data_IF_623900820293
#
_entry.id   IF_623900820293
#
_cell.length_a   1.000
_cell.length_b   1.000
_cell.length_c   1.000
_cell.angle_alpha   90.00
_cell.angle_beta   90.00
_cell.angle_gamma   90.00
#
_symmetry.space_group_name_H-M   'P 1'
#
loop_
_entity.id
_entity.type
_entity.pdbx_description
1 polymer ?
#
# COMPACT_ATOMS: atom_id res chain seq x y z
N UNK A 1 -5.80 25.52 0.66
CA UNK A 1 -6.54 24.57 -0.35
C UNK A 1 -7.28 23.37 0.86
N UNK A 2 -6.36 22.36 0.48
CA UNK A 2 -6.96 21.16 1.16
C UNK A 2 -7.99 21.41 2.54
N UNK A 3 -7.21 22.35 3.47
CA UNK A 3 -7.95 22.46 4.36
C UNK A 3 -9.24 23.01 4.60
N UNK A 4 -9.30 23.77 3.36
CA UNK A 4 -10.36 24.52 3.12
C UNK A 4 -11.30 23.62 2.28
N UNK A 5 -11.07 22.65 1.35
CA UNK A 5 -11.74 21.65 0.65
C UNK A 5 -12.39 20.31 1.69
N UNK A 6 -11.45 20.12 2.65
CA UNK A 6 -11.92 19.09 3.76
C UNK A 6 -12.83 19.78 4.75
N UNK A 7 -13.07 21.36 5.16
CA UNK A 7 -13.56 21.93 5.61
C UNK A 7 -12.54 21.89 7.83
N UNK A 8 -11.95 21.99 7.28
CA UNK A 8 -11.10 21.77 8.56
C UNK A 8 -10.47 23.32 8.66
N UNK A 9 -10.66 23.45 9.87
CA UNK A 9 -10.36 25.15 10.22
C UNK A 9 -9.81 24.92 11.36
N UNK A 10 -8.66 26.72 11.69
CA UNK A 10 -8.08 26.44 12.51
C UNK A 10 -6.90 25.94 13.06
N UNK A 11 -6.18 25.85 11.90
CA UNK A 11 -5.03 24.74 11.79
C UNK A 11 -3.81 25.85 12.02
N UNK A 12 -3.11 25.78 12.55
CA UNK A 12 -1.62 26.50 12.65
C UNK A 12 -0.80 26.45 11.97
N UNK A 13 -0.11 27.90 11.28
CA UNK A 13 0.50 28.36 9.78
C UNK A 13 0.92 27.19 9.72
N UNK A 14 1.83 26.86 10.51
CA UNK A 14 2.93 25.93 10.27
C UNK A 14 2.38 24.08 10.07
N UNK A 15 1.67 23.98 10.45
CA UNK A 15 0.75 22.94 10.19
C UNK A 15 0.12 22.84 8.71
N UNK A 16 -0.25 23.77 8.30
CA UNK A 16 -0.53 24.30 6.92
C UNK A 16 0.81 24.25 5.72
N UNK A 17 1.73 24.90 6.50
CA UNK A 17 3.14 24.51 5.34
C UNK A 17 3.56 23.07 5.54
N UNK A 18 3.34 22.43 7.12
CA UNK A 18 3.74 20.89 6.47
C UNK A 18 2.42 19.92 5.62
N UNK A 19 1.33 20.27 5.77
CA UNK A 19 0.31 19.53 4.66
C UNK A 19 0.68 20.09 3.54
N UNK A 20 1.26 21.35 2.87
CA UNK A 20 0.99 21.75 1.36
C UNK A 20 2.82 20.83 0.95
N UNK A 21 3.54 20.63 1.92
CA UNK A 21 4.59 19.53 1.90
C UNK A 21 4.41 18.45 1.16
N UNK A 22 3.41 17.75 1.64
CA UNK A 22 2.82 16.76 1.18
C UNK A 22 2.51 16.16 0.20
N UNK A 23 1.98 17.51 -1.05
CA UNK A 23 1.67 17.75 -2.24
C UNK A 23 3.18 16.99 -2.93
N UNK A 24 3.98 16.69 -2.76
CA UNK A 24 5.67 16.82 -2.94
C UNK A 24 6.11 15.67 -2.58
N UNK A 25 5.34 14.96 -1.88
CA UNK A 25 5.49 13.39 -1.51
C UNK A 25 4.52 12.53 -1.65
N UNK A 26 4.96 11.51 -2.33
CA UNK A 26 4.57 9.85 -3.12
C UNK A 26 4.75 8.74 -1.72
N UNK A 27 4.05 7.81 -1.18
CA UNK A 27 3.67 6.81 -0.64
C UNK A 27 3.23 5.72 -1.10
N UNK A 28 3.76 4.63 -1.64
CA UNK A 28 3.07 3.56 -2.34
C UNK A 28 2.43 3.81 -4.00
N UNK A 29 2.95 5.35 -4.26
CA UNK A 29 2.46 5.64 -5.81
C UNK A 29 1.29 6.35 -5.65
N UNK A 30 1.14 7.14 -4.61
CA UNK A 30 -0.54 7.74 -4.34
C UNK A 30 0.33 9.21 -3.61
N UNK A 31 -0.25 10.50 -4.03
CA UNK A 31 0.50 11.50 -3.23
C UNK A 31 -0.15 11.54 -2.20
N UNK A 32 0.70 11.78 -1.18
CA UNK A 32 0.40 11.65 0.64
C UNK A 32 -0.97 12.99 0.45
N UNK A 33 -0.73 13.99 0.02
CA UNK A 33 -2.12 15.15 0.38
C UNK A 33 -3.15 14.67 0.04
N UNK A 34 -3.05 14.37 -1.53
CA UNK A 34 -4.62 13.56 -2.27
C UNK A 34 -5.17 12.47 -1.12
N UNK A 35 -4.41 11.73 -0.90
CA UNK A 35 -4.73 10.69 0.07
C UNK A 35 -5.56 11.23 1.42
N UNK A 36 -4.52 12.09 2.52
CA UNK A 36 -4.87 12.51 3.80
C UNK A 36 -6.19 13.11 3.41
N UNK A 37 -6.23 14.40 2.24
CA UNK A 37 -7.68 14.72 1.56
C UNK A 37 -8.86 13.66 1.66
N UNK A 38 -8.59 12.67 1.11
CA UNK A 38 -9.90 11.56 0.31
C UNK A 38 -9.58 10.83 2.23
N UNK A 39 -8.81 10.70 2.88
CA UNK A 39 -9.02 9.58 4.18
C UNK A 39 -9.94 11.18 5.25
N UNK A 40 -9.95 12.30 4.98
CA UNK A 40 -10.60 12.99 5.56
C UNK A 40 -11.92 13.05 5.52
N UNK A 41 -12.33 12.73 4.08
CA UNK A 41 -13.64 12.84 3.91
C UNK A 41 -14.40 11.79 4.16
N UNK A 42 -13.48 10.59 3.34
CA UNK A 42 -14.07 9.20 4.08
C UNK A 42 -14.47 8.96 5.60
N UNK A 43 -13.10 9.54 6.56
CA UNK A 43 -13.77 9.51 7.76
C UNK A 43 -14.99 10.31 8.36
N UNK A 44 -14.90 11.67 7.52
CA UNK A 44 -15.96 12.16 7.94
C UNK A 44 -17.44 12.16 7.58
N UNK A 45 -17.58 11.07 6.39
CA UNK A 45 -18.54 10.76 6.06
C UNK A 45 -19.33 9.47 6.58
N UNK A 46 -17.93 8.77 7.27
CA UNK A 46 -18.42 6.99 8.11
C UNK A 46 -18.87 8.01 9.91
N UNK A 47 -18.37 9.19 10.04
CA UNK A 47 -18.28 9.45 11.49
C UNK A 47 -20.37 10.17 11.17
N UNK A 48 -20.41 10.80 10.35
CA UNK A 48 -21.81 11.40 9.98
C UNK A 48 -22.97 10.22 10.17
N UNK A 49 -22.45 9.17 9.30
CA UNK A 49 -23.79 7.94 9.57
C UNK A 49 -23.99 7.60 10.60
N UNK A 50 -22.79 7.41 11.52
CA UNK A 50 -23.07 7.18 12.57
C UNK A 50 -23.02 7.61 14.15
N UNK A 51 -23.00 8.75 13.87
CA UNK A 51 -23.32 9.56 15.01
C UNK A 51 -21.71 10.27 15.82
N UNK A 52 -20.46 9.99 15.21
CA UNK A 52 -19.56 10.48 15.85
C UNK A 52 -19.36 11.85 15.48
N UNK A 53 -17.83 12.67 15.72
CA UNK A 53 -17.96 14.17 15.66
C UNK A 53 -17.22 14.22 14.30
N UNK A 54 -18.11 14.21 13.49
CA UNK A 54 -17.11 14.61 11.83
C UNK A 54 -16.42 15.30 11.89
N UNK A 55 -16.13 16.65 12.71
CA UNK A 55 -15.02 17.33 12.86
C UNK A 55 -14.03 16.93 13.41
N UNK A 56 -14.00 16.06 14.46
CA UNK A 56 -13.08 15.23 14.87
C UNK A 56 -12.20 14.31 13.50
N UNK A 57 -12.93 13.60 13.22
CA UNK A 57 -12.70 12.70 12.25
C UNK A 57 -12.41 13.20 11.11
N UNK A 58 -12.74 14.28 10.66
CA UNK A 58 -12.19 15.16 9.34
C UNK A 58 -10.64 15.60 9.94
N UNK A 59 -10.46 16.02 11.21
CA UNK A 59 -9.04 17.18 10.80
C UNK A 59 -8.49 15.55 11.53
N UNK A 60 -8.45 14.92 12.49
CA UNK A 60 -7.57 13.85 12.27
C UNK A 60 -6.87 13.18 11.29
N UNK A 61 -8.36 12.54 10.22
CA UNK A 61 -8.05 11.95 9.14
C UNK A 61 -7.09 12.86 8.06
N UNK A 62 -6.93 14.51 8.24
CA UNK A 62 -6.47 15.09 7.06
C UNK A 62 -5.04 14.84 7.72
N UNK A 63 -4.52 14.73 9.04
CA UNK A 63 -3.05 15.42 9.62
C UNK A 63 -2.83 13.51 9.78
N UNK A 64 -3.61 12.45 9.20
CA UNK A 64 -2.56 11.43 10.05
C UNK A 64 -1.54 10.90 9.91
N UNK A 65 -0.94 11.76 8.58
CA UNK A 65 0.12 11.35 7.60
C UNK A 65 1.13 12.56 7.88
N UNK A 66 0.64 13.94 8.70
CA UNK A 66 1.37 14.94 8.70
C UNK A 66 3.69 14.78 8.77
N UNK A 67 3.47 13.49 9.94
CA UNK A 67 5.26 13.34 9.64
C UNK A 67 5.92 12.94 8.61
N UNK A 68 5.17 12.26 6.85
CA UNK A 68 5.63 12.22 5.98
C UNK A 68 6.35 13.96 5.71
N UNK A 69 5.53 14.78 5.87
CA UNK A 69 6.73 15.81 5.47
C UNK A 69 7.83 15.84 6.19
N UNK A 70 8.47 15.80 7.08
CA UNK A 70 9.64 15.69 7.38
C UNK A 70 10.32 14.72 8.03
N UNK A 71 10.27 13.31 7.46
CA UNK A 71 10.52 12.09 8.07
C UNK A 71 12.12 11.78 7.45
N UNK A 72 12.53 12.88 6.28
CA UNK A 72 13.82 12.59 5.82
C UNK A 72 14.80 13.23 6.91
N UNK A 73 14.26 14.24 7.48
CA UNK A 73 15.20 14.95 8.13
C UNK A 73 15.03 14.46 9.81
N UNK A 74 14.30 13.75 10.45
CA UNK A 74 14.12 13.42 11.53
C UNK A 74 14.33 11.75 11.80
N UNK A 75 14.39 11.49 13.21
CA UNK A 75 14.60 10.00 13.20
C UNK A 75 13.60 9.81 13.93
N UNK A 76 12.93 8.46 13.27
CA UNK A 76 11.74 7.95 14.36
C UNK A 76 10.91 7.61 13.02
N UNK A 77 9.45 6.76 13.54
CA UNK A 77 8.37 6.45 12.49
C UNK A 77 7.69 7.96 12.42
N UNK A 78 6.80 7.82 10.97
CA UNK A 78 6.33 9.10 10.33
C UNK A 78 4.82 8.78 11.64
N UNK A 79 4.41 8.34 12.20
CA UNK A 79 3.08 8.40 13.73
C UNK A 79 3.80 9.35 14.91
N UNK A 80 5.55 8.98 14.87
CA UNK A 80 5.71 9.69 16.10
C UNK A 80 6.09 10.78 16.17
N UNK A 81 6.60 11.29 14.38
CA UNK A 81 7.12 12.35 14.29
C UNK A 81 5.86 13.25 14.45
N UNK A 82 4.51 13.13 13.84
CA UNK A 82 3.38 13.21 13.18
C UNK A 82 2.87 13.91 14.67
N UNK A 83 2.68 12.72 15.43
CA UNK A 83 2.52 13.30 17.18
C UNK A 83 3.31 14.59 17.96
N UNK A 84 4.48 14.38 17.76
CA UNK A 84 5.25 15.32 18.22
C UNK A 84 5.12 16.53 17.34
N UNK A 85 4.60 17.10 16.13
CA UNK A 85 4.49 18.16 15.41
C UNK A 85 3.13 18.50 16.06
N UNK A 86 2.07 17.51 16.48
CA UNK A 86 0.28 17.89 16.40
C UNK A 86 0.94 18.35 18.34
N UNK A 87 1.94 17.54 18.93
CA UNK A 87 1.64 18.16 20.16
C UNK A 87 2.31 19.73 20.47
N UNK A 88 3.30 20.06 19.72
CA UNK A 88 4.10 21.29 19.38
C UNK A 88 3.24 22.07 18.91
N UNK A 89 2.48 21.89 17.79
CA UNK A 89 1.64 23.04 17.42
C UNK A 89 0.08 23.10 17.80
N UNK A 90 -0.24 22.34 18.98
CA UNK A 90 -1.02 22.44 19.99
C UNK A 90 -2.70 22.03 19.35
N UNK A 91 -2.54 21.10 18.96
CA UNK A 91 -3.54 20.31 18.57
C UNK A 91 -4.50 18.95 19.45
N UNK A 92 -5.72 19.11 19.71
CA UNK A 92 -6.25 18.22 20.85
C UNK A 92 -5.53 16.81 21.13
N UNK A 93 -5.56 16.38 22.11
CA UNK A 93 -5.09 14.93 22.64
C UNK A 93 -6.18 14.00 21.70
N UNK A 94 -7.27 14.24 21.59
CA UNK A 94 -8.50 13.73 20.76
C UNK A 94 -7.64 12.95 19.20
N UNK A 95 -7.35 14.49 18.91
CA UNK A 95 -6.55 14.36 17.49
C UNK A 95 -5.80 13.85 16.91
N UNK A 96 -4.67 14.22 18.19
CA UNK A 96 -3.51 13.46 18.22
C UNK A 96 -3.69 11.58 18.50
N UNK A 97 -4.46 11.44 19.17
CA UNK A 97 -4.95 9.78 19.46
C UNK A 97 -5.30 9.24 17.96
N UNK A 98 -6.11 9.70 17.59
CA UNK A 98 -7.15 9.18 16.40
C UNK A 98 -6.53 9.08 15.29
N UNK A 99 -5.21 10.01 15.27
CA UNK A 99 -4.08 9.88 14.03
C UNK A 99 -3.22 9.11 14.12
N UNK A 100 -2.44 8.46 15.75
CA UNK A 100 -1.36 7.74 16.09
C UNK A 100 -1.91 6.22 15.35
N UNK A 101 -2.89 6.22 16.07
CA UNK A 101 -3.47 3.75 15.47
C UNK A 101 -3.85 3.95 14.30
N UNK A 102 -3.42 4.76 13.48
CA UNK A 102 -4.03 4.56 11.35
C UNK A 102 -2.75 2.92 11.30
N UNK A 103 -1.87 2.69 11.51
CA UNK A 103 -1.26 2.01 12.07
C UNK A 103 -1.21 0.66 12.99
N UNK A 104 -1.60 0.59 13.87
CA UNK A 104 -1.60 -0.58 14.77
C UNK A 104 -0.30 -0.33 15.74
N UNK A 105 0.10 0.25 16.03
CA UNK A 105 1.48 1.18 16.97
C UNK A 105 0.45 1.21 18.15
N UNK A 106 -0.50 1.71 18.05
CA UNK A 106 -1.66 2.47 19.36
C UNK A 106 -2.67 1.66 18.88
N UNK A 107 -3.36 1.10 20.15
CA UNK A 107 -5.04 0.66 20.25
C UNK A 107 -5.39 2.25 20.51
N UNK A 108 -6.73 1.77 19.32
CA UNK A 108 -7.65 3.05 19.40
C UNK A 108 -8.66 2.92 20.71
N UNK A 109 -8.92 3.89 21.62
CA UNK A 109 -9.59 4.24 22.49
C UNK A 109 -11.17 4.79 22.05
N UNK A 110 -10.79 5.39 20.63
CA UNK A 110 -12.71 6.58 20.17
C UNK A 110 -12.84 5.63 18.91
N UNK A 111 -13.71 6.25 18.70
CA UNK A 111 -14.57 5.88 17.91
C UNK A 111 -14.01 6.27 16.60
N UNK A 112 -13.60 7.73 16.53
CA UNK A 112 -13.31 8.12 15.60
C UNK A 112 -11.73 7.93 15.10
N UNK A 113 -10.91 7.50 16.25
CA UNK A 113 -9.40 6.22 15.72
C UNK A 113 -9.78 5.18 15.03
N UNK A 114 -10.69 4.49 15.11
CA UNK A 114 -10.94 3.26 14.45
C UNK A 114 -11.12 4.15 13.17
N UNK A 115 -12.26 4.78 13.24
CA UNK A 115 -12.71 5.53 11.28
C UNK A 115 -12.00 6.01 10.82
N UNK A 116 -11.00 6.66 11.25
CA UNK A 116 -9.80 6.89 10.48
C UNK A 116 -8.51 5.90 10.14
N UNK A 117 -8.19 5.25 11.05
CA UNK A 117 -7.78 4.03 10.16
C UNK A 117 -8.49 3.05 9.32
N UNK A 118 -9.61 3.16 9.32
CA UNK A 118 -10.47 2.45 8.30
C UNK A 118 -10.72 3.06 7.08
N UNK A 119 -10.77 4.57 7.11
CA UNK A 119 -10.69 5.33 5.96
C UNK A 119 -9.50 5.47 5.34
N UNK A 120 -8.27 5.30 5.81
CA UNK A 120 -6.98 5.14 5.49
C UNK A 120 -7.22 4.24 4.08
N UNK A 121 -7.23 2.82 5.18
CA UNK A 121 -7.66 1.17 4.73
C UNK A 121 -8.18 1.53 3.41
N UNK A 122 -9.45 2.08 3.49
CA UNK A 122 -10.18 2.23 2.42
C UNK A 122 -9.66 3.16 1.17
N UNK A 123 -9.23 4.10 1.47
CA UNK A 123 -8.58 5.36 0.37
C UNK A 123 -7.21 4.71 -0.04
N UNK A 124 -6.66 3.68 0.66
CA UNK A 124 -5.39 3.13 -0.08
C UNK A 124 -5.57 1.68 -0.68
N UNK A 125 -6.71 1.06 -0.60
CA UNK A 125 -7.33 -0.36 -1.09
C UNK A 125 -7.77 0.01 -2.87
N UNK A 126 -8.48 1.09 -2.33
CA UNK A 126 -9.19 1.77 -3.72
C UNK A 126 -8.66 1.63 -5.57
N UNK A 127 -9.80 1.02 -6.31
CA UNK A 127 -8.98 0.79 -7.56
C UNK A 127 -8.04 2.10 -8.35
N UNK A 128 -6.97 2.25 -8.42
CA UNK A 128 -6.09 3.66 -9.15
C UNK A 128 -5.45 4.10 -8.04
N UNK A 129 -5.37 3.94 -6.46
CA UNK A 129 -4.70 4.63 -5.72
C UNK A 129 -3.33 4.79 -5.84
N UNK A 130 -2.87 3.51 -5.37
CA UNK A 130 -1.52 3.32 -5.74
C UNK A 130 -0.99 2.91 -7.27
N UNK A 131 -0.53 4.03 -7.66
CA UNK A 131 -0.10 3.93 -9.11
C UNK A 131 1.42 3.57 -8.64
N UNK A 132 1.45 2.20 -9.61
CA UNK A 132 3.06 1.57 -9.09
C UNK A 132 3.92 2.75 -10.52
N UNK A 133 5.13 3.20 -10.15
CA UNK A 133 6.05 3.69 -10.91
C UNK A 133 6.81 2.26 -11.87
N UNK A 134 7.09 3.50 -13.17
CA UNK A 134 7.50 2.44 -13.35
C UNK A 134 8.77 1.40 -13.26
N UNK A 135 9.95 2.29 -12.56
CA UNK A 135 10.93 1.65 -12.10
C UNK A 135 10.95 0.64 -11.24
N UNK A 136 9.31 0.57 -10.12
CA UNK A 136 9.05 -0.43 -9.01
C UNK A 136 7.88 -1.64 -9.46
N UNK A 137 7.49 -1.03 -11.00
CA UNK A 137 6.41 -2.12 -11.61
C UNK A 137 7.96 -3.38 -12.36
N UNK A 138 8.79 -2.46 -13.15
CA UNK A 138 10.23 -4.21 -13.66
C UNK A 138 10.88 -4.15 -12.35
N UNK A 139 11.02 -3.77 -11.45
CA UNK A 139 11.75 -4.73 -10.21
C UNK A 139 10.60 -5.50 -10.31
N UNK A 140 9.27 -5.00 -9.66
CA UNK A 140 8.09 -6.23 -9.59
C UNK A 140 8.81 -7.38 -10.72
N UNK A 141 8.55 -7.48 -11.72
CA UNK A 141 8.59 -8.35 -12.92
C UNK A 141 10.10 -9.12 -12.67
N UNK A 142 11.16 -8.44 -12.72
CA UNK A 142 12.59 -9.24 -12.55
C UNK A 142 12.34 -9.68 -11.47
N UNK A 143 11.58 -9.31 -10.20
CA UNK A 143 11.66 -10.31 -9.03
C UNK A 143 11.46 -11.46 -9.14
N UNK A 144 9.83 -11.64 -9.88
CA UNK A 144 9.03 -12.79 -10.25
C UNK A 144 10.08 -13.75 -11.36
N UNK A 145 10.06 -13.04 -11.80
CA UNK A 145 11.53 -13.78 -13.07
C UNK A 145 12.53 -14.84 -12.16
N UNK A 146 13.14 -13.80 -11.02
CA UNK A 146 14.37 -14.22 -10.34
C UNK A 146 13.71 -14.94 -9.57
N UNK A 147 12.41 -15.01 -8.36
CA UNK A 147 12.11 -15.94 -8.01
C UNK A 147 11.95 -17.13 -8.73
N UNK A 148 11.05 -17.61 -9.79
CA UNK A 148 11.08 -18.41 -10.64
C UNK A 148 12.25 -19.46 -10.77
N UNK A 149 12.78 -18.21 -11.58
CA UNK A 149 14.05 -18.77 -11.94
C UNK A 149 15.58 -19.63 -11.14
N UNK A 150 14.83 -19.43 -9.57
CA UNK A 150 15.59 -20.07 -9.06
C UNK A 150 15.31 -21.43 -8.27
N UNK A 151 14.48 -21.83 -8.82
CA UNK A 151 13.98 -23.43 -8.69
C UNK A 151 14.89 -24.15 -9.61
N UNK A 152 14.72 -25.43 -9.29
CA UNK A 152 15.32 -26.57 -9.70
C UNK A 152 14.71 -26.62 -11.00
N UNK A 153 15.06 -27.39 -11.90
CA UNK A 153 14.04 -27.99 -13.14
C UNK A 153 13.33 -26.72 -13.68
N UNK A 154 13.42 -25.27 -13.54
CA UNK A 154 12.58 -24.50 -14.53
C UNK A 154 13.25 -24.23 -15.47
N UNK A 155 13.45 -24.43 -16.42
CA UNK A 155 13.85 -24.20 -17.92
C UNK A 155 13.78 -22.36 -18.41
N UNK A 156 12.58 -21.68 -18.20
CA UNK A 156 12.62 -20.16 -18.91
C UNK A 156 11.15 -20.07 -17.75
N UNK A 157 11.05 -18.56 -17.48
CA UNK A 157 9.99 -18.51 -16.53
C UNK A 157 9.50 -16.63 -17.18
N UNK A 158 8.25 -16.39 -17.56
CA UNK A 158 8.11 -14.98 -17.65
C UNK A 158 6.88 -14.22 -17.40
N UNK A 159 6.99 -13.30 -16.32
CA UNK A 159 5.72 -12.32 -16.10
C UNK A 159 5.45 -11.74 -17.46
N UNK A 160 3.86 -12.28 -17.14
CA UNK A 160 3.34 -11.31 -18.28
C UNK A 160 1.70 -10.73 -17.17
N UNK A 161 0.93 -10.38 -18.51
CA UNK A 161 -0.41 -9.28 -18.10
C UNK A 161 -0.06 -8.32 -16.80
N UNK A 162 1.06 -7.54 -17.26
CA UNK A 162 1.70 -6.50 -16.42
C UNK A 162 2.23 -7.42 -15.19
N UNK A 163 2.86 -8.28 -14.88
CA UNK A 163 3.37 -8.98 -13.65
C UNK A 163 2.02 -9.63 -12.88
N UNK A 164 0.81 -9.65 -13.64
CA UNK A 164 -0.66 -10.41 -13.12
C UNK A 164 -0.51 -12.01 -13.23
N UNK A 165 0.10 -12.35 -14.19
CA UNK A 165 1.02 -13.70 -13.97
C UNK A 165 2.54 -14.12 -14.29
N UNK A 166 3.01 -15.11 -13.58
CA UNK A 166 3.91 -15.90 -14.34
C UNK A 166 3.56 -16.95 -14.71
N UNK A 167 4.20 -17.12 -16.09
CA UNK A 167 4.08 -18.66 -16.73
C UNK A 167 6.16 -18.82 -16.52
N UNK A 168 5.19 -20.02 -16.00
CA UNK A 168 6.71 -21.03 -15.86
C UNK A 168 6.97 -21.85 -16.55
N UNK A 169 8.06 -22.32 -17.77
CA UNK A 169 8.34 -23.59 -18.41
C UNK A 169 9.20 -24.50 -17.40
N UNK A 170 8.77 -25.61 -17.00
CA UNK A 170 9.68 -26.47 -16.66
C UNK A 170 9.95 -27.81 -17.75
N UNK A 171 11.63 -28.46 -17.27
CA UNK A 171 11.93 -29.38 -18.02
C UNK A 171 10.82 -30.71 -17.57
N UNK A 172 10.66 -31.44 -18.69
CA UNK A 172 9.75 -32.61 -18.09
C UNK A 172 11.03 -34.01 -17.61
N UNK A 173 12.09 -34.17 -17.82
CA UNK A 173 12.03 -34.92 -17.34
C UNK A 173 13.20 -34.44 -15.81
N UNK A 174 12.82 -33.26 -15.50
CA UNK A 174 13.50 -32.92 -14.31
C UNK A 174 12.08 -32.35 -12.99
N UNK A 175 11.05 -32.55 -13.70
CA UNK A 175 9.78 -31.95 -12.42
C UNK A 175 8.68 -33.38 -13.49
N UNK A 176 7.85 -33.90 -12.40
CA UNK A 176 6.90 -34.99 -12.67
C UNK A 176 5.30 -34.23 -12.72
N UNK A 177 4.62 -34.23 -13.07
CA UNK A 177 3.14 -33.84 -13.12
C UNK A 177 2.40 -34.03 -11.34
N UNK A 178 2.89 -34.59 -10.64
CA UNK A 178 2.75 -35.13 -9.12
C UNK A 178 3.62 -33.64 -8.48
N UNK A 179 5.16 -33.36 -8.98
CA UNK A 179 5.99 -32.49 -8.32
C UNK A 179 5.24 -30.90 -8.69
N UNK A 180 4.39 -30.63 -10.31
CA UNK A 180 4.03 -29.45 -10.42
C UNK A 180 3.38 -28.74 -9.60
N UNK A 181 2.41 -29.33 -8.56
CA UNK A 181 1.23 -29.20 -7.59
C UNK A 181 2.01 -28.14 -6.34
N UNK A 182 3.27 -29.17 -5.97
CA UNK A 182 4.05 -29.01 -4.83
C UNK A 182 4.90 -27.60 -5.19
N UNK A 183 5.32 -27.62 -6.35
CA UNK A 183 6.27 -26.33 -6.73
C UNK A 183 5.42 -24.90 -6.93
N UNK A 184 4.24 -25.71 -7.95
CA UNK A 184 3.37 -24.07 -7.59
C UNK A 184 3.04 -23.46 -5.99
N UNK A 185 2.42 -24.01 -5.23
CA UNK A 185 2.27 -23.75 -3.84
C UNK A 185 3.55 -23.28 -3.31
N UNK A 186 4.77 -23.90 -3.34
CA UNK A 186 6.01 -22.89 -3.10
C UNK A 186 6.11 -21.93 -3.49
N UNK A 187 6.32 -21.83 -4.74
CA UNK A 187 6.79 -20.65 -5.67
C UNK A 187 5.85 -19.42 -4.69
N UNK A 188 4.11 -20.17 -5.12
CA UNK A 188 3.42 -18.87 -4.55
C UNK A 188 3.57 -18.44 -3.34
N UNK A 189 4.29 -19.49 -2.21
CA UNK A 189 4.38 -18.46 -0.96
C UNK A 189 5.55 -17.69 -0.38
N UNK A 190 6.27 -17.96 -1.19
CA UNK A 190 7.59 -17.07 -1.39
C UNK A 190 7.59 -16.16 -2.20
N UNK A 191 6.51 -15.66 -3.35
CA UNK A 191 5.78 -14.98 -4.10
C UNK A 191 5.16 -13.85 -2.76
N UNK A 192 4.33 -14.67 -2.05
CA UNK A 192 3.97 -13.72 -0.88
C UNK A 192 4.85 -13.26 0.18
N UNK A 193 5.61 -13.84 0.27
CA UNK A 193 6.43 -13.84 1.36
C UNK A 193 7.23 -12.82 1.21
N UNK A 194 7.84 -12.59 -0.59
CA UNK A 194 9.29 -11.94 -0.69
C UNK A 194 8.47 -10.28 -1.74
N UNK A 195 7.67 -10.38 -2.04
CA UNK A 195 7.10 -9.75 -3.05
C UNK A 195 5.44 -8.61 -2.52
N UNK A 196 5.91 -7.65 -2.48
CA UNK A 196 4.50 -6.28 -2.21
C UNK A 196 4.11 -6.38 -3.83
N UNK A 197 2.78 -6.67 -3.93
CA UNK A 197 1.79 -6.56 -5.39
C UNK A 197 0.42 -6.07 -4.99
N UNK A 198 -0.48 -5.18 -5.86
CA UNK A 198 -1.65 -4.87 -5.46
C UNK A 198 -2.56 -6.19 -6.59
N UNK A 199 -3.55 -6.74 -5.70
CA UNK A 199 -4.43 -7.79 -6.38
C UNK A 199 -3.71 -9.18 -5.57
N UNK A 200 -4.36 -9.77 -7.05
CA UNK A 200 -3.59 -11.61 -6.78
C UNK A 200 -2.12 -11.81 -7.78
N UNK A 201 -1.10 -12.43 -8.21
CA UNK A 201 -0.37 -13.12 -8.76
C UNK A 201 -1.30 -14.81 -9.82
N UNK A 202 -1.30 -15.03 -11.08
CA UNK A 202 -1.30 -16.07 -11.32
C UNK A 202 -0.11 -16.59 -11.32
N UNK A 203 0.26 -17.73 -10.48
CA UNK A 203 1.57 -18.57 -10.48
C UNK A 203 1.06 -20.10 -11.74
N UNK A 204 1.47 -19.80 -13.17
CA UNK A 204 1.32 -20.83 -13.56
C UNK A 204 2.44 -21.73 -13.99
N UNK A 205 2.46 -23.17 -13.98
CA UNK A 205 3.47 -24.22 -13.95
C UNK A 205 2.87 -25.00 -15.29
N UNK A 206 3.74 -24.94 -16.73
CA UNK A 206 3.50 -25.69 -17.63
C UNK A 206 5.02 -26.08 -17.72
N UNK A 207 4.47 -28.10 -18.60
CA UNK A 207 5.33 -29.08 -18.87
C UNK A 207 4.50 -29.41 -19.72
N UNK A 208 5.89 -29.21 -20.76
CA UNK A 208 5.46 -29.77 -22.61
C UNK A 208 6.09 -30.61 -23.26
N UNK A 209 5.73 -31.81 -23.60
CA UNK A 209 6.44 -32.52 -24.45
C UNK A 209 6.41 -32.15 -25.87
N UNK A 210 7.24 -31.59 -26.79
CA UNK A 210 6.71 -31.77 -28.29
C UNK A 210 7.58 -32.78 -29.04
N UNK A 211 6.68 -33.24 -30.15
CA UNK A 211 7.52 -34.27 -31.20
C UNK A 211 7.28 -32.98 -32.29
N UNK A 212 8.38 -33.28 -33.61
CA UNK A 212 8.12 -32.26 -34.23
C UNK A 212 8.94 -33.37 -35.21
N UNK A 213 7.83 -33.62 -36.27
CA UNK A 213 7.90 -34.20 -37.58
C UNK A 213 7.78 -33.56 -38.98
N UNK A 214 8.42 -33.40 -40.13
CA UNK A 214 8.54 -33.41 -41.67
C UNK A 214 7.99 -33.92 -42.54
N UNK A 215 6.46 -33.50 -43.51
CA UNK A 215 6.25 -34.67 -44.34
C UNK A 215 7.04 -33.32 -45.51
N UNK A 216 7.52 -34.71 -46.14
CA UNK A 216 8.30 -33.54 -47.38
C UNK A 216 7.54 -34.32 -48.76
#
# INVERSE_FOLDING_TARGET
QAAFETGVHGLHPELVKLLGRLNYRTSYGQNVLKHSIEVAHIAGIMAAEIGADIRLAKRAGLLHDIGKAVDHEMEGTHVEIGMDLLKRYKESKEVIHAMSTHHGDYEPQTIEAVLVTAADAISAARPGARRETLEAYIRRLEKLEEIANSYEGVDKSFAIQAGREIRIMVKPENVSDEDIHLLARDMTKRIEDELEYPGQIKVSIIRETRAIEYAK
#
